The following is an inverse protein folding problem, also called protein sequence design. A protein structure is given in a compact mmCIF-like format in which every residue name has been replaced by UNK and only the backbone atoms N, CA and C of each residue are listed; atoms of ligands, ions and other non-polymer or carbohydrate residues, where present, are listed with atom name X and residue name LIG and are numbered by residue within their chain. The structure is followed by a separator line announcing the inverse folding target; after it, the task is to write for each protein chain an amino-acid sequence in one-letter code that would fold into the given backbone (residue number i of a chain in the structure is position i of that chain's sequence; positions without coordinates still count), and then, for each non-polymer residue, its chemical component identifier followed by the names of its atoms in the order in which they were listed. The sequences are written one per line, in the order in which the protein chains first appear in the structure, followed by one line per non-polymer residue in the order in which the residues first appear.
data_IF_764790122890
#
_entry.id   IF_764790122890
#
_cell.length_a   1.000
_cell.length_b   1.000
_cell.length_c   1.000
_cell.angle_alpha   90.00
_cell.angle_beta   90.00
_cell.angle_gamma   90.00
#
_symmetry.space_group_name_H-M   'P 1'
#
loop_
_entity.id
_entity.type
_entity.pdbx_description
1 polymer ?
#
# COMPACT_ATOMS: atom_id res chain seq x y z
N UNK A 1 22.07 -8.16 -1.66
CA UNK A 1 20.66 -8.30 -0.63
C UNK A 1 19.98 -9.53 -1.44
N UNK A 2 19.24 -10.37 -0.88
CA UNK A 2 18.09 -11.44 -1.26
C UNK A 2 17.09 -11.02 -0.26
N UNK A 3 15.90 -11.60 -1.22
CA UNK A 3 14.68 -11.07 -0.07
C UNK A 3 14.88 -12.45 0.67
N UNK A 4 13.64 -12.23 1.48
CA UNK A 4 13.09 -13.77 2.30
C UNK A 4 12.03 -14.68 1.23
N UNK A 5 11.45 -13.45 0.99
CA UNK A 5 10.50 -14.28 0.00
C UNK A 5 10.36 -13.47 -1.45
N UNK A 6 10.68 -14.61 -2.42
CA UNK A 6 10.39 -13.99 -3.68
C UNK A 6 8.76 -14.14 -4.40
N UNK A 7 7.87 -13.26 -4.63
CA UNK A 7 6.74 -13.57 -5.19
C UNK A 7 6.73 -13.64 -6.95
N UNK A 8 8.13 -13.56 -7.61
CA UNK A 8 7.67 -14.06 -8.99
C UNK A 8 6.76 -13.33 -9.82
N UNK A 9 6.39 -11.89 -9.39
CA UNK A 9 4.91 -11.41 -10.11
C UNK A 9 5.52 -11.02 -11.63
N UNK A 10 5.29 -11.57 -12.47
CA UNK A 10 5.24 -11.42 -14.18
C UNK A 10 4.25 -10.28 -14.15
N UNK A 11 5.35 -9.33 -15.21
CA UNK A 11 4.58 -8.52 -16.28
C UNK A 11 3.10 -8.79 -16.88
N UNK A 12 2.46 -7.86 -16.48
CA UNK A 12 1.04 -7.66 -17.04
C UNK A 12 0.25 -6.31 -16.60
N UNK A 13 -0.89 -6.49 -16.88
CA UNK A 13 -1.97 -5.36 -17.02
C UNK A 13 -1.86 -4.70 -15.60
N UNK A 14 -2.09 -3.85 -15.00
CA UNK A 14 -2.37 -3.33 -13.33
C UNK A 14 -3.22 -4.20 -12.82
N UNK A 15 -4.27 -4.95 -13.50
CA UNK A 15 -5.56 -5.91 -12.43
C UNK A 15 -4.70 -7.21 -12.37
N UNK A 16 -4.02 -7.75 -13.91
CA UNK A 16 -2.85 -9.08 -13.16
C UNK A 16 -2.11 -9.07 -12.54
N UNK A 17 -1.85 -7.99 -12.21
CA UNK A 17 -0.41 -7.90 -11.80
C UNK A 17 -0.79 -7.34 -9.85
N UNK A 18 -1.56 -6.64 -9.52
CA UNK A 18 -2.07 -6.80 -8.54
C UNK A 18 -2.81 -8.00 -7.93
N UNK A 19 -3.56 -8.76 -8.91
CA UNK A 19 -4.22 -10.08 -8.29
C UNK A 19 -2.46 -11.04 -8.09
N UNK A 20 -1.79 -11.09 -8.70
CA UNK A 20 -0.25 -11.73 -8.54
C UNK A 20 0.30 -11.25 -7.10
N UNK A 21 -0.08 -10.14 -7.04
CA UNK A 21 0.84 -9.91 -5.60
C UNK A 21 -0.03 -10.22 -4.25
N UNK A 22 -1.71 -10.04 -4.36
CA UNK A 22 -2.48 -10.38 -3.44
C UNK A 22 -2.58 -11.89 -3.08
N UNK A 23 -2.53 -12.74 -4.09
CA UNK A 23 -2.54 -14.02 -4.19
C UNK A 23 -1.29 -14.45 -3.57
N UNK A 24 0.14 -13.96 -3.76
CA UNK A 24 1.43 -14.11 -3.15
C UNK A 24 1.69 -13.97 -1.79
N UNK A 25 1.45 -12.45 -1.66
CA UNK A 25 1.16 -12.21 -0.13
C UNK A 25 0.36 -12.60 0.97
N UNK A 26 -0.58 -13.32 0.40
CA UNK A 26 -1.66 -14.09 0.93
C UNK A 26 -1.22 -14.98 1.88
N UNK A 27 -0.26 -16.06 1.01
CA UNK A 27 0.31 -17.09 1.25
C UNK A 27 1.52 -16.53 2.73
N UNK A 28 2.52 -15.75 2.32
CA UNK A 28 3.47 -15.20 2.59
C UNK A 28 3.08 -15.09 4.17
N UNK A 29 1.62 -14.26 4.16
CA UNK A 29 1.10 -13.49 5.26
C UNK A 29 0.36 -14.79 6.05
N UNK A 30 0.00 -15.76 5.55
CA UNK A 30 -0.23 -16.88 6.73
C UNK A 30 0.31 -17.93 6.95
N UNK A 31 1.77 -18.00 6.15
CA UNK A 31 3.14 -18.07 6.98
C UNK A 31 3.74 -17.98 8.48
N UNK A 32 3.93 -16.63 7.67
CA UNK A 32 4.81 -15.74 8.33
C UNK A 32 3.99 -14.96 9.67
N UNK A 33 2.95 -14.59 9.66
CA UNK A 33 2.00 -14.10 10.85
C UNK A 33 2.69 -12.55 11.01
N UNK A 34 2.96 -11.71 10.43
CA UNK A 34 3.02 -10.64 10.94
C UNK A 34 2.72 -9.75 11.55
N UNK A 35 2.82 -8.58 12.62
CA UNK A 35 2.13 -7.35 13.40
C UNK A 35 2.00 -6.69 12.82
N UNK A 36 2.93 -6.49 12.00
CA UNK A 36 2.44 -5.12 10.79
C UNK A 36 2.68 -5.71 9.67
N UNK A 37 2.10 -4.96 8.29
CA UNK A 37 2.25 -4.88 7.26
C UNK A 37 2.93 -3.63 6.64
N UNK A 38 3.93 -2.91 6.04
CA UNK A 38 4.50 -1.75 5.65
C UNK A 38 4.56 -2.23 4.12
N UNK A 39 3.63 -0.96 3.69
CA UNK A 39 3.47 -0.98 1.92
C UNK A 39 4.35 0.71 2.07
N UNK A 40 4.99 0.83 0.47
CA UNK A 40 5.77 1.93 0.18
C UNK A 40 5.50 2.99 -0.58
N UNK A 41 5.37 3.64 -1.32
CA UNK A 41 4.54 4.97 -1.93
C UNK A 41 3.22 5.00 -2.55
N UNK A 42 3.49 4.42 -4.00
CA UNK A 42 1.42 5.00 -4.76
C UNK A 42 1.31 3.80 -5.79
N UNK A 43 2.41 2.82 -6.20
CA UNK A 43 1.95 1.95 -7.74
C UNK A 43 0.97 0.84 -6.87
N UNK A 44 0.92 0.13 -8.11
CA UNK A 44 0.14 -0.80 -7.60
C UNK A 44 0.35 -2.42 -7.06
N UNK A 45 1.92 -2.45 -6.37
CA UNK A 45 2.03 -3.14 -5.35
C UNK A 45 1.92 -2.62 -4.19
N UNK A 46 1.66 -0.96 -3.73
CA UNK A 46 1.38 -0.86 -2.45
C UNK A 46 0.03 -0.74 -2.66
N UNK A 47 -1.25 -0.35 -3.35
CA UNK A 47 -2.37 -1.01 -2.97
C UNK A 47 -3.13 -2.00 -2.93
N UNK A 48 -2.15 -2.86 -3.98
CA UNK A 48 -2.56 -5.13 -3.56
C UNK A 48 -1.83 -5.32 -1.88
N UNK A 49 -0.76 -4.39 -2.05
CA UNK A 49 -0.16 -4.88 -0.45
C UNK A 49 -1.13 -4.50 1.08
N UNK A 50 -1.86 -2.88 0.69
CA UNK A 50 -2.70 -2.47 1.31
C UNK A 50 -4.00 -2.97 1.38
N UNK A 51 -4.69 -3.59 0.47
CA UNK A 51 -5.65 -4.16 0.35
C UNK A 51 -5.49 -5.97 1.14
N UNK A 52 -4.51 -6.13 0.49
CA UNK A 52 -3.96 -7.80 1.07
C UNK A 52 -4.18 -7.52 3.07
N UNK A 53 -3.59 -6.62 3.37
CA UNK A 53 -3.36 -6.46 4.94
C UNK A 53 -4.47 -6.34 5.35
N UNK A 54 -5.37 -5.36 5.05
CA UNK A 54 -7.13 -5.08 5.32
C UNK A 54 -7.55 -6.47 5.41
N UNK A 55 -7.73 -6.93 4.39
CA UNK A 55 -8.58 -8.49 4.47
C UNK A 55 -7.93 -9.16 5.28
N UNK A 56 -6.79 -9.61 5.28
CA UNK A 56 -6.28 -10.49 6.42
C UNK A 56 -6.59 -9.77 7.73
N UNK A 57 -7.04 -8.76 8.03
CA UNK A 57 -6.80 -8.24 9.42
C UNK A 57 -5.91 -8.12 10.24
N UNK A 58 -4.62 -7.27 9.34
CA UNK A 58 -3.11 -6.72 9.79
C UNK A 58 -3.14 -5.65 9.77
N UNK A 59 -2.53 -5.05 10.93
CA UNK A 59 -2.28 -3.80 10.77
C UNK A 59 -1.55 -3.31 9.50
N UNK A 60 -1.74 -2.05 9.39
CA UNK A 60 -0.31 -1.57 7.86
C UNK A 60 -0.44 -0.38 8.04
N UNK A 61 1.09 -0.01 7.80
CA UNK A 61 1.44 1.08 7.73
C UNK A 61 1.99 1.29 6.26
N UNK A 62 1.70 2.91 6.01
CA UNK A 62 1.96 3.54 4.89
C UNK A 62 3.35 4.76 4.95
N UNK A 63 4.22 4.14 4.12
CA UNK A 63 5.14 4.85 4.22
C UNK A 63 5.31 5.82 2.78
N UNK A 64 5.84 7.27 2.56
CA UNK A 64 4.96 8.51 1.78
C UNK A 64 3.78 8.63 1.77
N UNK A 65 2.69 8.31 2.81
CA UNK A 65 1.34 8.77 3.17
C UNK A 65 1.12 9.99 3.20
N UNK A 66 0.08 10.46 2.41
CA UNK A 66 -0.51 12.12 2.12
C UNK A 66 -0.51 12.69 1.23
N UNK A 67 0.80 12.20 0.53
CA UNK A 67 1.34 13.19 -0.57
C UNK A 67 0.13 13.01 -1.64
N UNK A 68 -0.01 14.07 -2.20
CA UNK A 68 -0.95 14.73 -3.40
C UNK A 68 -0.97 15.18 -4.35
N UNK A 69 -1.54 14.91 -5.94
CA UNK A 69 -0.93 15.19 -7.22
C UNK A 69 -2.30 16.12 -7.13
N UNK A 70 -2.87 15.71 -6.80
CA UNK A 70 -4.67 16.31 -7.63
C UNK A 70 -4.70 16.38 -8.43
N UNK A 71 -4.26 15.20 -9.06
CA UNK A 71 -4.52 14.66 -10.90
C UNK A 71 -5.13 13.21 -10.98
N UNK A 72 -6.27 13.26 -10.74
CA UNK A 72 -7.13 11.82 -10.72
C UNK A 72 -7.04 11.10 -12.34
N UNK A 73 -6.61 11.28 -12.93
CA UNK A 73 -6.54 11.42 -14.11
C UNK A 73 -4.73 10.16 -14.29
N UNK A 74 -4.19 10.38 -12.51
CA UNK A 74 -3.33 9.46 -12.76
C UNK A 74 -3.23 8.60 -11.35
N UNK A 75 -3.26 7.19 -11.98
CA UNK A 75 -3.13 6.14 -11.69
C UNK A 75 -2.86 5.98 -9.76
N UNK A 76 -1.44 6.43 -10.07
CA UNK A 76 -0.43 6.87 -8.59
C UNK A 76 -1.53 7.54 -7.90
N UNK A 77 -2.65 8.63 -7.95
CA UNK A 77 -3.38 9.47 -7.20
C UNK A 77 -4.19 8.77 -6.94
N UNK A 78 -4.81 7.88 -7.03
CA UNK A 78 -6.20 6.90 -6.98
C UNK A 78 -5.49 5.89 -5.92
N UNK A 79 -4.25 5.29 -6.54
CA UNK A 79 -3.49 4.26 -5.55
C UNK A 79 -2.88 4.62 -3.86
N UNK A 80 -2.42 6.03 -3.91
CA UNK A 80 -2.02 6.73 -2.48
C UNK A 80 -3.61 6.77 -1.97
N UNK A 81 -4.10 7.61 -2.75
CA UNK A 81 -5.58 7.81 -2.27
C UNK A 81 -6.34 7.03 -1.29
N UNK A 82 -6.72 5.43 -2.23
CA UNK A 82 -7.29 4.51 -1.55
C UNK A 82 -6.40 3.66 -0.42
N UNK A 83 -5.20 3.64 -0.34
CA UNK A 83 -4.19 3.04 0.30
C UNK A 83 -4.39 3.97 1.88
N UNK A 84 -4.31 5.31 1.95
CA UNK A 84 -4.29 6.19 2.86
C UNK A 84 -6.06 5.95 3.75
N UNK A 85 -6.42 5.69 2.53
CA UNK A 85 -7.44 5.30 3.33
C UNK A 85 -8.58 4.23 4.52
N UNK A 86 -7.26 3.23 3.88
CA UNK A 86 -7.25 1.88 4.95
C UNK A 86 -5.93 1.66 5.93
N UNK A 87 -4.94 2.87 5.82
CA UNK A 87 -4.23 2.41 6.88
C UNK A 87 -4.12 3.35 8.25
N UNK A 88 -3.32 2.16 9.05
CA UNK A 88 -3.36 2.54 10.24
C UNK A 88 -2.37 3.08 10.71
N UNK A 89 -0.97 3.19 10.13
CA UNK A 89 0.03 4.28 10.51
C UNK A 89 0.40 5.01 9.52
N UNK A 90 0.45 6.16 9.37
CA UNK A 90 1.00 7.51 8.30
C UNK A 90 2.57 7.45 8.57
N UNK A 91 3.24 6.77 7.89
CA UNK A 91 4.42 7.52 7.63
C UNK A 91 5.09 8.21 6.88
N UNK A 92 4.97 9.70 7.34
CA UNK A 92 4.97 11.40 6.55
C UNK A 92 6.49 11.24 6.32
N UNK A 93 6.86 11.55 5.36
CA UNK A 93 7.68 12.00 4.61
C UNK A 93 8.08 13.81 4.70
N UNK A 94 7.07 14.40 4.15
CA UNK A 94 7.15 15.78 4.20
C UNK A 94 6.02 16.25 4.77
N UNK A 95 6.10 17.84 5.03
CA UNK A 95 4.76 18.54 5.54
C UNK A 95 3.85 18.45 4.90
N UNK A 96 3.83 18.59 3.28
CA UNK A 96 3.02 18.75 2.80
C UNK A 96 1.78 17.38 2.76
N UNK A 97 2.80 16.22 2.78
CA UNK A 97 1.38 14.81 3.26
C UNK A 97 0.59 14.80 4.98
N UNK A 98 1.28 15.44 5.72
CA UNK A 98 0.79 16.04 7.21
C UNK A 98 -0.33 16.68 7.04
N UNK A 99 -0.31 17.55 6.37
CA UNK A 99 -1.28 18.78 5.79
C UNK A 99 -2.43 18.41 4.86
N UNK A 100 -1.92 17.40 4.13
CA UNK A 100 -3.15 16.70 3.11
C UNK A 100 -3.82 16.22 4.35
N UNK A 101 -3.65 14.88 4.63
CA UNK A 101 -4.14 14.06 5.51
C UNK A 101 -4.91 14.67 6.53
N UNK A 102 -4.56 15.85 7.21
CA UNK A 102 -5.22 16.77 8.42
C UNK A 102 -6.38 17.35 7.75
N UNK A 103 -6.44 17.58 6.55
CA UNK A 103 -7.60 18.63 5.34
C UNK A 103 -8.35 17.44 4.98
N UNK A 104 -8.54 16.18 4.85
CA UNK A 104 -8.85 14.70 5.18
C UNK A 104 -9.58 14.28 5.99
N UNK A 105 -9.12 14.92 7.61
CA UNK A 105 -9.39 13.94 8.35
C UNK A 105 -8.88 13.24 8.77
N UNK A 106 -7.85 12.71 8.58
CA UNK A 106 -6.82 11.59 9.15
C UNK A 106 -5.83 11.67 10.48
N UNK A 107 -5.86 11.17 11.86
CA UNK A 107 -5.28 11.17 12.43
C UNK A 107 -3.72 11.79 11.77
#
# INVERSE_FOLDING_TARGET
LSPDHWLGVEPGSPNTQMAHIMLGLERVVNEERPDLMLVVGDVNSTLAGAITANKLGIPLGHLESGLRSRDRGMPEEINRILTDQITDHYFITEQSGMDHLLAEGRP
#
